data_IF_539606755889
#
_entry.id   IF_539606755889
#
_cell.length_a   1.000
_cell.length_b   1.000
_cell.length_c   1.000
_cell.angle_alpha   90.00
_cell.angle_beta   90.00
_cell.angle_gamma   90.00
#
_symmetry.space_group_name_H-M   'P 1'
#
loop_
_entity.id
_entity.type
_entity.pdbx_description
1 polymer ?
#
# COMPACT_ATOMS: atom_id res chain seq x y z
N UNK A 1 11.92 2.71 -6.26
CA UNK A 1 11.96 4.32 -6.27
C UNK A 1 13.33 4.99 -6.50
N UNK A 2 14.39 4.29 -5.15
CA UNK A 2 15.68 4.77 -5.29
C UNK A 2 17.00 5.04 -6.64
N UNK A 3 16.79 3.41 -7.67
CA UNK A 3 17.39 3.36 -8.59
C UNK A 3 17.02 4.29 -9.84
N UNK A 4 15.38 4.70 -9.83
CA UNK A 4 14.67 5.39 -10.83
C UNK A 4 15.46 6.66 -10.57
N UNK A 5 14.87 6.87 -9.07
CA UNK A 5 15.91 8.52 -8.77
C UNK A 5 17.09 8.79 -9.10
N UNK A 6 18.11 7.93 -9.12
CA UNK A 6 19.68 7.87 -9.65
C UNK A 6 19.63 8.37 -10.94
N UNK A 7 18.96 8.28 -11.90
CA UNK A 7 18.95 7.96 -12.96
C UNK A 7 18.53 9.91 -13.13
N UNK A 8 17.07 9.79 -12.73
CA UNK A 8 16.71 11.57 -12.85
C UNK A 8 18.03 12.51 -12.08
N UNK A 9 19.06 12.47 -11.10
CA UNK A 9 19.83 12.92 -9.95
C UNK A 9 21.08 13.06 -11.59
N UNK A 10 21.27 11.33 -12.21
CA UNK A 10 22.24 11.53 -12.97
C UNK A 10 22.00 12.59 -14.04
N UNK A 11 20.91 12.55 -14.78
CA UNK A 11 20.49 12.84 -16.47
C UNK A 11 20.25 14.59 -15.78
N UNK A 12 20.47 15.15 -14.83
CA UNK A 12 20.30 16.30 -14.68
C UNK A 12 21.54 17.17 -14.77
N UNK A 13 22.44 16.64 -13.75
CA UNK A 13 24.01 16.51 -13.35
C UNK A 13 24.89 16.49 -14.73
N UNK A 14 24.26 15.75 -15.62
CA UNK A 14 25.32 15.55 -16.46
C UNK A 14 24.49 16.04 -18.00
N UNK A 15 23.49 16.65 -17.45
CA UNK A 15 22.78 17.57 -18.60
C UNK A 15 22.12 16.43 -19.83
N UNK A 16 22.10 15.45 -19.92
CA UNK A 16 21.94 14.61 -20.75
C UNK A 16 20.39 13.76 -21.07
N UNK A 17 20.14 13.89 -22.11
CA UNK A 17 18.25 13.94 -22.58
C UNK A 17 17.94 12.46 -22.48
N UNK A 18 18.56 11.45 -22.56
CA UNK A 18 18.59 9.72 -22.62
C UNK A 18 18.23 9.20 -21.04
N UNK A 19 19.24 10.22 -20.26
CA UNK A 19 19.11 9.57 -18.55
C UNK A 19 17.36 9.67 -18.24
N UNK A 20 17.37 11.11 -18.49
CA UNK A 20 16.44 11.54 -18.34
C UNK A 20 15.13 11.23 -18.87
N UNK A 21 15.16 10.35 -20.13
CA UNK A 21 13.85 10.07 -20.46
C UNK A 21 13.96 8.58 -19.90
N UNK A 22 14.79 7.68 -19.97
CA UNK A 22 14.87 6.75 -19.30
C UNK A 22 14.05 6.59 -17.98
N UNK A 23 14.60 7.44 -17.18
CA UNK A 23 13.77 8.13 -15.88
C UNK A 23 12.66 7.95 -15.99
N UNK A 24 11.53 9.00 -17.01
CA UNK A 24 10.27 9.12 -17.12
C UNK A 24 9.63 7.60 -17.83
N UNK A 25 10.45 6.80 -18.65
CA UNK A 25 9.60 5.60 -18.87
C UNK A 25 9.60 4.67 -17.86
N UNK A 26 10.47 4.66 -16.54
CA UNK A 26 10.65 4.04 -15.67
C UNK A 26 9.97 4.37 -14.56
N UNK A 27 9.53 5.45 -14.34
CA UNK A 27 8.57 6.04 -13.84
C UNK A 27 6.93 5.49 -14.18
N UNK A 28 6.97 5.58 -15.81
CA UNK A 28 5.48 5.12 -16.10
C UNK A 28 5.39 3.67 -15.99
N UNK A 29 6.28 2.95 -16.42
CA UNK A 29 6.43 1.66 -16.01
C UNK A 29 6.11 1.05 -14.47
N UNK A 30 6.24 1.72 -13.59
CA UNK A 30 6.14 1.96 -11.99
C UNK A 30 4.81 2.04 -11.45
N UNK A 31 4.48 3.19 -12.62
CA UNK A 31 2.99 3.89 -12.08
C UNK A 31 1.72 2.40 -12.70
N UNK A 32 2.23 2.33 -13.77
CA UNK A 32 1.41 0.83 -14.92
C UNK A 32 1.21 -0.67 -13.80
N UNK A 33 2.57 -0.79 -13.05
CA UNK A 33 2.50 -1.66 -12.06
C UNK A 33 1.76 -1.57 -10.93
N UNK A 34 1.93 -0.56 -10.24
CA UNK A 34 0.77 0.12 -8.69
C UNK A 34 -0.40 -0.31 -9.62
N UNK A 35 -0.63 0.19 -10.57
CA UNK A 35 -2.25 0.39 -10.84
C UNK A 35 -2.75 -1.27 -11.26
N UNK A 36 -2.01 -2.18 -11.55
CA UNK A 36 -1.79 -3.45 -11.76
C UNK A 36 -2.26 -4.42 -10.26
N UNK A 37 -1.52 -3.88 -9.51
CA UNK A 37 -0.92 -4.56 -8.34
C UNK A 37 -2.61 -4.17 -7.62
N UNK A 38 -3.14 -2.70 -7.70
CA UNK A 38 -4.34 -2.34 -6.48
C UNK A 38 -5.50 -2.87 -7.32
N UNK A 39 -5.55 -3.16 -8.64
CA UNK A 39 -6.46 -3.87 -9.32
C UNK A 39 -6.79 -5.28 -8.68
N UNK A 40 -5.65 -5.78 -8.81
CA UNK A 40 -5.18 -7.88 -8.38
C UNK A 40 -6.07 -7.57 -6.80
N UNK A 41 -5.50 -6.84 -5.79
CA UNK A 41 -5.76 -6.79 -4.62
C UNK A 41 -7.55 -6.71 -4.59
N UNK A 42 -7.72 -5.55 -5.04
CA UNK A 42 -9.00 -5.74 -5.20
C UNK A 42 -9.90 -6.87 -5.92
N UNK A 43 -9.55 -8.07 -6.85
CA UNK A 43 -10.35 -8.58 -7.53
C UNK A 43 -9.80 -9.89 -6.71
N UNK A 44 -8.59 -9.69 -5.91
CA UNK A 44 -8.69 -11.29 -5.12
C UNK A 44 -8.91 -11.06 -3.73
N UNK A 45 -9.37 -9.47 -3.17
CA UNK A 45 -10.09 -9.99 -1.77
C UNK A 45 -11.02 -10.31 -1.37
N UNK A 46 -12.32 -11.08 -2.34
CA UNK A 46 -13.29 -11.89 -2.02
C UNK A 46 -12.14 -13.41 -1.31
N UNK A 47 -11.84 -13.64 -2.68
CA UNK A 47 -11.38 -15.00 -1.87
C UNK A 47 -10.00 -15.04 -1.13
N UNK A 48 -9.55 -13.87 -0.96
CA UNK A 48 -8.82 -14.16 0.38
C UNK A 48 -9.76 -13.86 1.40
N UNK A 49 -11.16 -13.39 1.59
CA UNK A 49 -12.11 -13.25 2.96
C UNK A 49 -12.43 -14.59 3.04
N UNK A 50 -12.81 -15.35 1.76
CA UNK A 50 -13.23 -17.01 2.28
C UNK A 50 -12.21 -17.58 2.33
N UNK A 51 -10.88 -17.80 2.23
CA UNK A 51 -9.91 -18.50 2.62
C UNK A 51 -9.71 -18.28 3.94
N UNK A 52 -9.64 -17.02 4.82
CA UNK A 52 -9.36 -16.49 6.32
C UNK A 52 -10.63 -17.37 6.76
N UNK A 53 -12.03 -16.95 6.20
CA UNK A 53 -12.83 -17.84 7.20
C UNK A 53 -13.15 -19.37 7.08
N UNK A 54 -12.45 -20.05 6.40
CA UNK A 54 -12.44 -21.25 6.15
C UNK A 54 -11.25 -21.87 6.91
N UNK A 55 -10.13 -21.04 6.85
CA UNK A 55 -8.81 -21.73 7.74
C UNK A 55 -9.42 -21.34 8.82
N UNK A 56 -10.10 -20.29 9.74
CA UNK A 56 -10.27 -20.02 10.63
C UNK A 56 -11.63 -21.11 11.66
N UNK A 57 -12.61 -21.62 10.75
CA UNK A 57 -13.39 -21.97 10.71
C UNK A 57 -12.83 -23.51 11.26
N UNK A 58 -11.53 -24.48 10.32
CA UNK A 58 -10.93 -25.21 10.49
C UNK A 58 -10.13 -25.38 11.85
N UNK A 59 -9.54 -24.10 12.04
CA UNK A 59 -8.57 -24.23 13.31
C UNK A 59 -9.63 -24.41 14.86
N UNK A 60 -10.91 -23.94 14.86
CA UNK A 60 -11.81 -24.14 15.70
C UNK A 60 -12.60 -24.84 15.56
N UNK A 61 -12.78 -25.98 15.07
CA UNK A 61 -13.49 -27.24 14.67
C UNK A 61 -12.52 -28.05 15.53
N UNK A 62 -11.02 -27.78 15.15
CA UNK A 62 -10.03 -28.82 15.12
C UNK A 62 -8.97 -28.14 16.43
N UNK A 63 -9.81 -27.51 17.41
CA UNK A 63 -8.53 -26.58 18.45
C UNK A 63 -7.78 -27.59 19.37
N UNK A 64 -7.35 -28.38 19.17
CA UNK A 64 -6.33 -29.33 19.93
C UNK A 64 -5.41 -29.28 19.10
N UNK A 65 -5.49 -29.62 18.19
CA UNK A 65 -4.26 -29.93 17.02
C UNK A 65 -3.84 -28.52 16.25
N UNK A 66 -5.01 -27.24 16.62
CA UNK A 66 -4.41 -25.82 16.21
C UNK A 66 -3.91 -25.15 17.43
N UNK A 67 -4.41 -25.42 17.98
CA UNK A 67 -4.12 -24.36 19.77
C UNK A 67 -3.01 -23.42 19.22
N UNK A 68 -2.23 -23.32 19.60
CA UNK A 68 -1.09 -22.32 18.78
C UNK A 68 -1.54 -21.50 18.18
N UNK A 69 -1.58 -21.58 17.25
CA UNK A 69 -2.27 -20.63 15.65
C UNK A 69 -3.36 -20.24 16.38
N UNK A 70 -4.10 -20.86 17.15
CA UNK A 70 -5.53 -19.80 17.96
C UNK A 70 -4.78 -19.13 18.80
N UNK A 71 -4.24 -19.32 19.68
CA UNK A 71 -3.47 -18.80 20.95
C UNK A 71 -2.64 -17.47 19.84
N UNK A 72 -1.98 -17.36 19.46
CA UNK A 72 -1.37 -16.74 18.52
C UNK A 72 -2.55 -15.63 17.84
N UNK A 73 -3.14 -15.70 17.21
CA UNK A 73 -4.42 -15.12 16.62
C UNK A 73 -5.26 -14.31 17.81
N UNK A 74 -5.74 -14.95 19.05
CA UNK A 74 -5.98 -14.08 19.67
C UNK A 74 -5.58 -13.48 20.63
N UNK A 75 -3.79 -13.94 21.23
CA UNK A 75 -2.89 -12.43 21.61
C UNK A 75 -2.87 -11.65 20.38
N UNK A 76 -2.68 -11.72 18.93
CA UNK A 76 -2.78 -10.49 18.33
C UNK A 76 -3.71 -9.79 17.94
N UNK A 77 -5.27 -10.12 17.64
CA UNK A 77 -6.05 -9.36 17.62
C UNK A 77 -7.24 -9.08 18.89
N UNK A 78 -6.95 -9.57 20.10
CA UNK A 78 -7.34 -9.26 21.16
C UNK A 78 -8.67 -10.20 21.01
N UNK A 79 -9.17 -10.87 20.75
CA UNK A 79 -10.14 -11.69 20.27
C UNK A 79 -10.39 -13.16 20.50
N UNK A 80 -11.95 -13.35 20.63
CA UNK A 80 -11.90 -14.65 21.11
C UNK A 80 -13.43 -15.71 20.35
N UNK A 81 -13.40 -16.66 19.95
CA UNK A 81 -14.04 -17.45 18.95
C UNK A 81 -13.45 -17.17 17.63
N UNK A 82 -14.22 -17.95 15.78
CA UNK A 82 -13.84 -17.70 15.36
C UNK A 82 -15.15 -16.94 14.83
N UNK A 83 -16.09 -17.19 15.24
CA UNK A 83 -17.50 -15.93 14.82
C UNK A 83 -18.67 -15.74 15.76
N UNK A 84 -18.36 -16.07 16.89
CA UNK A 84 -19.16 -16.46 18.31
C UNK A 84 -18.47 -16.72 19.18
N UNK A 85 -18.70 -16.90 20.75
CA UNK A 85 -18.61 -17.23 21.98
C UNK A 85 -19.73 -18.57 22.14
N UNK A 86 -20.90 -17.85 21.34
CA UNK A 86 -21.90 -18.66 21.98
C UNK A 86 -21.91 -19.98 20.77
N UNK A 87 -21.55 -20.00 19.99
CA UNK A 87 -21.06 -21.08 19.18
C UNK A 87 -19.76 -22.27 19.26
N UNK A 88 -19.18 -21.46 20.11
CA UNK A 88 -18.18 -22.63 20.66
C UNK A 88 -18.20 -23.00 21.94
N UNK A 89 -18.46 -24.36 21.98
CA UNK A 89 -18.59 -25.44 22.79
C UNK A 89 -17.49 -26.01 23.44
N UNK A 90 -16.62 -25.47 23.96
CA UNK A 90 -15.45 -25.39 24.66
C UNK A 90 -15.32 -26.02 26.05
N UNK A 91 -14.77 -27.49 26.69
CA UNK A 91 -14.83 -27.31 28.32
C UNK A 91 -14.21 -26.22 29.06
N UNK A 92 -12.94 -25.46 27.94
CA UNK A 92 -12.25 -24.57 28.55
C UNK A 92 -11.70 -23.95 27.37
N UNK A 93 -11.62 -22.21 27.81
CA UNK A 93 -11.41 -21.73 27.06
C UNK A 93 -9.87 -21.33 27.15
N UNK A 94 -8.81 -21.09 25.90
CA UNK A 94 -7.33 -20.86 25.98
C UNK A 94 -7.07 -19.30 26.76
N UNK A 95 -6.29 -19.67 27.54
CA UNK A 95 -5.44 -18.54 28.61
C UNK A 95 -5.92 -17.07 27.54
N UNK A 96 -5.27 -17.54 26.31
CA UNK A 96 -4.84 -16.55 25.17
C UNK A 96 -6.33 -15.44 24.81
N UNK A 97 -7.58 -16.49 25.19
CA UNK A 97 -8.97 -15.57 25.46
C UNK A 97 -9.07 -15.25 26.05
N UNK A 98 -8.05 -14.42 27.13
CA UNK A 98 -8.74 -13.22 27.71
C UNK A 98 -7.51 -12.47 28.15
N UNK A 99 -7.95 -11.12 28.45
CA UNK A 99 -7.10 -9.77 28.77
C UNK A 99 -6.56 -9.88 30.36
N UNK A 100 -6.31 -10.69 31.42
CA UNK A 100 -5.96 -10.90 32.52
C UNK A 100 -6.35 -12.41 32.80
N UNK A 101 -4.93 -12.87 33.55
CA UNK A 101 -4.62 -13.91 34.35
C UNK A 101 -5.58 -15.04 34.15
N UNK A 102 -4.96 -16.84 33.86
CA UNK A 102 -5.61 -18.18 33.40
C UNK A 102 -7.02 -18.24 34.48
N UNK A 103 -6.82 -17.74 35.81
CA UNK A 103 -7.77 -18.56 36.89
C UNK A 103 -9.46 -18.51 36.76
N UNK A 104 -9.68 -17.99 36.13
CA UNK A 104 -11.02 -17.28 35.71
C UNK A 104 -11.53 -16.58 34.16
N UNK A 105 -10.80 -17.65 33.38
CA UNK A 105 -11.30 -17.18 31.96
C UNK A 105 -12.52 -18.27 31.38
N UNK A 106 -13.46 -17.17 31.38
CA UNK A 106 -14.83 -18.03 31.13
C UNK A 106 -15.54 -17.25 30.29
N UNK A 107 -17.05 -17.28 29.75
CA UNK A 107 -17.73 -16.93 28.49
C UNK A 107 -17.61 -15.08 28.94
N UNK A 108 -17.91 -14.75 29.90
CA UNK A 108 -18.26 -13.46 30.26
C UNK A 108 -17.02 -12.56 30.90
N UNK A 109 -15.72 -12.91 31.22
CA UNK A 109 -14.17 -12.32 31.45
C UNK A 109 -13.26 -12.50 30.13
N UNK A 110 -13.48 -13.74 29.44
CA UNK A 110 -13.17 -13.52 27.94
C UNK A 110 -13.49 -12.45 27.15
N UNK A 111 -12.84 -12.19 25.95
CA UNK A 111 -13.10 -11.09 24.68
C UNK A 111 -14.16 -11.49 24.19
N UNK A 112 -15.27 -10.38 23.92
CA UNK A 112 -16.30 -10.34 23.25
C UNK A 112 -16.19 -10.91 21.87
N UNK A 113 -15.09 -10.16 21.31
CA UNK A 113 -14.88 -9.62 20.08
C UNK A 113 -14.65 -11.21 18.88
N UNK A 114 -15.22 -11.28 18.05
CA UNK A 114 -14.93 -12.78 17.31
C UNK A 114 -13.34 -12.71 16.62
N UNK A 115 -12.82 -13.37 16.49
CA UNK A 115 -11.19 -13.57 15.69
C UNK A 115 -11.98 -12.74 13.89
N UNK A 116 -12.51 -13.44 13.37
CA UNK A 116 -13.09 -13.08 12.28
C UNK A 116 -12.67 -11.56 11.78
N UNK A 117 -13.93 -10.86 12.97
CA UNK A 117 -14.45 -9.63 12.75
C UNK A 117 -12.96 -8.52 13.44
N UNK A 118 -12.20 -8.72 14.65
CA UNK A 118 -11.35 -8.53 14.88
C UNK A 118 -10.27 -8.16 13.74
N UNK A 119 -9.68 -9.32 12.87
CA UNK A 119 -8.68 -9.54 12.21
C UNK A 119 -9.33 -8.53 10.77
N UNK A 120 -10.36 -8.63 10.76
CA UNK A 120 -10.98 -7.34 9.30
C UNK A 120 -11.12 -6.55 9.63
N UNK A 121 -11.20 -6.34 10.95
CA UNK A 121 -11.39 -4.55 11.03
C UNK A 121 -10.13 -3.99 11.03
N UNK A 122 -9.22 -4.89 11.85
CA UNK A 122 -7.25 -4.37 11.60
C UNK A 122 -7.02 -4.36 10.48
N UNK A 123 -7.30 -5.27 9.68
CA UNK A 123 -7.41 -5.30 7.99
C UNK A 123 -7.51 -4.04 7.28
N UNK A 124 -8.92 -3.83 7.27
CA UNK A 124 -9.63 -2.68 6.69
C UNK A 124 -8.45 -1.27 7.36
N UNK A 125 -8.20 -1.39 8.72
CA UNK A 125 -7.94 0.21 9.36
C UNK A 125 -6.29 0.27 8.49
N UNK A 126 -6.09 -0.89 8.38
CA UNK A 126 -4.02 -0.99 7.81
C UNK A 126 -4.02 -0.80 6.06
N UNK A 127 -5.43 -1.32 5.38
CA UNK A 127 -5.91 -1.13 4.47
C UNK A 127 -5.90 0.11 4.26
N UNK A 128 -6.88 0.74 4.55
CA UNK A 128 -6.86 2.47 4.38
C UNK A 128 -5.82 3.33 4.87
N UNK A 129 -4.86 2.69 5.21
CA UNK A 129 -3.57 3.73 5.23
C UNK A 129 -2.40 3.66 4.36
N UNK A 130 -2.34 2.32 3.90
CA UNK A 130 -1.44 1.67 2.88
C UNK A 130 -1.69 2.40 1.67
N UNK A 131 -3.21 2.19 1.29
CA UNK A 131 -4.21 2.91 0.33
C UNK A 131 -3.65 4.02 -0.15
N UNK A 132 -3.34 5.06 0.86
CA UNK A 132 -3.74 6.72 1.24
C UNK A 132 -2.07 6.56 0.49
N UNK A 133 -0.99 5.62 1.26
CA UNK A 133 0.23 6.19 0.92
C UNK A 133 0.66 6.18 -0.57
N UNK A 134 0.08 4.17 -0.93
CA UNK A 134 0.23 4.03 -2.61
C UNK A 134 -0.02 5.17 -3.34
N UNK A 135 -1.30 5.74 -3.32
CA UNK A 135 -2.13 7.32 -4.31
C UNK A 135 -1.45 8.64 -3.91
N UNK A 136 -0.40 8.38 -2.82
CA UNK A 136 0.55 9.16 -2.65
C UNK A 136 1.46 9.58 -3.64
N UNK A 137 2.07 8.36 -3.21
CA UNK A 137 3.13 7.41 -4.23
C UNK A 137 3.30 8.01 -5.57
N UNK A 138 1.45 7.55 -5.83
CA UNK A 138 1.47 7.80 -7.65
C UNK A 138 1.32 8.89 -7.85
N UNK A 139 0.50 9.86 -7.24
CA UNK A 139 0.65 11.72 -7.21
C UNK A 139 2.35 12.10 -7.16
N UNK A 140 3.15 11.65 -6.66
CA UNK A 140 4.39 11.84 -6.80
C UNK A 140 4.85 11.63 -7.59
N UNK A 141 5.28 10.50 -8.67
CA UNK A 141 5.32 9.78 -9.92
C UNK A 141 4.99 10.94 -11.15
N UNK A 142 3.69 10.98 -10.88
CA UNK A 142 3.25 11.44 -12.27
C UNK A 142 3.92 13.53 -11.91
N UNK A 143 3.85 14.05 -10.83
CA UNK A 143 4.76 14.99 -10.87
C UNK A 143 5.97 15.45 -11.55
N UNK A 144 6.73 14.05 -10.95
CA UNK A 144 8.55 13.65 -11.08
C UNK A 144 8.65 13.80 -12.64
N UNK A 145 7.43 13.15 -12.95
CA UNK A 145 7.79 12.66 -15.10
C UNK A 145 7.49 14.18 -16.01
N UNK A 146 6.24 15.39 -14.76
CA UNK A 146 5.98 16.33 -15.62
C UNK A 146 7.11 17.62 -15.26
N UNK A 147 8.12 17.26 -13.89
CA UNK A 147 9.43 17.95 -13.94
C UNK A 147 10.32 17.50 -14.58
N UNK A 148 10.59 16.18 -14.68
CA UNK A 148 11.41 15.69 -15.76
C UNK A 148 11.45 16.59 -17.45
N UNK A 149 9.90 16.42 -17.77
CA UNK A 149 9.43 16.74 -18.85
C UNK A 149 10.11 18.12 -19.28
N UNK A 150 9.45 19.30 -18.17
CA UNK A 150 9.30 20.20 -18.09
C UNK A 150 11.30 20.43 -18.85
N UNK A 151 12.23 19.68 -17.54
CA UNK A 151 13.65 20.05 -17.72
C UNK A 151 14.20 19.33 -18.97
N UNK A 152 13.37 18.25 -20.09
CA UNK A 152 13.99 18.02 -21.22
C UNK A 152 14.19 19.03 -22.06
N UNK A 153 12.88 19.34 -22.19
CA UNK A 153 12.07 21.21 -22.67
C UNK A 153 13.03 22.21 -22.64
N UNK A 154 13.21 22.38 -21.66
CA UNK A 154 14.57 23.50 -20.93
C UNK A 154 16.33 22.98 -21.58
N UNK A 155 16.65 21.97 -21.42
CA UNK A 155 17.83 21.77 -22.22
C UNK A 155 17.36 21.59 -24.01
N UNK A 156 16.39 21.27 -24.66
CA UNK A 156 16.28 21.63 -25.82
C UNK A 156 16.30 22.83 -26.12
N UNK A 157 15.84 23.59 -25.65
CA UNK A 157 15.41 25.28 -25.56
C UNK A 157 16.75 25.91 -25.83
N UNK A 158 17.94 25.40 -24.92
CA UNK A 158 19.11 25.68 -25.00
C UNK A 158 20.18 25.31 -26.17
N UNK A 159 19.47 24.34 -26.68
CA UNK A 159 20.65 23.74 -28.06
C UNK A 159 20.11 24.10 -28.98
N UNK A 160 18.54 24.37 -29.37
CA UNK A 160 18.11 25.51 -30.16
C UNK A 160 17.23 26.58 -29.44
N UNK A 161 17.90 27.64 -29.68
CA UNK A 161 17.18 28.89 -28.94
C UNK A 161 16.36 29.10 -30.36
N UNK A 162 14.98 29.33 -29.85
CA UNK A 162 14.04 30.09 -31.04
C UNK A 162 14.18 31.52 -31.67
N UNK A 163 14.34 31.54 -33.23
CA UNK A 163 14.49 32.30 -33.96
C UNK A 163 13.80 33.64 -33.14
N UNK A 164 14.21 34.98 -33.06
CA UNK A 164 13.60 36.18 -32.18
C UNK A 164 12.87 36.34 -33.74
N UNK A 165 11.35 36.41 -33.12
CA UNK A 165 10.12 37.14 -33.31
C UNK A 165 10.45 38.23 -33.63
N UNK A 166 10.59 38.65 -35.28
CA UNK A 166 10.17 40.15 -35.43
C UNK A 166 9.89 41.47 -34.81
N UNK A 167 9.18 40.90 -34.07
CA UNK A 167 8.24 41.65 -32.77
C UNK A 167 9.12 42.62 -31.73
N UNK A 168 10.64 42.23 -31.58
CA UNK A 168 12.05 42.82 -30.45
C UNK A 168 12.69 43.18 -31.50
N UNK A 169 12.26 43.21 -32.47
CA UNK A 169 13.91 44.30 -33.22
C UNK A 169 13.45 45.47 -32.75
N UNK A 170 14.56 46.39 -32.04
CA UNK A 170 14.21 48.06 -31.62
C UNK A 170 13.73 48.82 -32.89
N UNK A 171 13.15 49.96 -32.49
CA UNK A 171 12.02 50.66 -33.81
C UNK A 171 13.60 51.27 -34.19
N UNK A 172 14.08 51.21 -35.78
CA UNK A 172 14.60 51.59 -36.06
C UNK A 172 14.68 53.48 -36.25
N UNK A 173 15.70 54.09 -35.70
CA UNK A 173 15.47 55.32 -35.06
C UNK A 173 15.34 55.83 -36.73
N UNK A 174 14.20 56.28 -37.39
CA UNK A 174 14.45 57.36 -38.78
C UNK A 174 14.21 58.65 -37.79
N UNK A 175 15.85 58.93 -38.26
CA UNK A 175 16.32 60.47 -38.37
C UNK A 175 18.02 60.50 -38.93
#
# INVERSE_FOLDING_TARGET
MVAVGAFGAAGIIKKNKSYLQTYITLLICLAILKIILGILTFAMYPVVEKEMKDRLSTWYNDSENYEKNIDEVQEMFECCSAFGLAEWDVKKLPDSCCPVSPQDCNKDTAYQTPCYSAIVKQVEKKFKVIGGLCLTILCLEIMCCILAAIVIYNFARQVNPPEPTIDEAPPTSAT
#
